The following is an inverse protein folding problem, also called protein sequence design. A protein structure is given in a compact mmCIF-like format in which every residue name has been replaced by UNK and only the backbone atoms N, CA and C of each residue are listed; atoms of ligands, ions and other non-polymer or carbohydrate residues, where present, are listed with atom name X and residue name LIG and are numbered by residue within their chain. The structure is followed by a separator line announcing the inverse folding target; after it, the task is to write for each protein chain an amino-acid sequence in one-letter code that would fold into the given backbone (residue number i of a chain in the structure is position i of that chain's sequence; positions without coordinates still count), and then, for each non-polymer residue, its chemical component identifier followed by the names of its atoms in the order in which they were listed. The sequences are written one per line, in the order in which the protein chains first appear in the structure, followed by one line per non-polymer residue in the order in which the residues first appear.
data_IF_849055334883
#
_entry.id   IF_849055334883
#
_cell.length_a   1.000
_cell.length_b   1.000
_cell.length_c   1.000
_cell.angle_alpha   90.00
_cell.angle_beta   90.00
_cell.angle_gamma   90.00
#
_symmetry.space_group_name_H-M   'P 1'
#
loop_
_entity.id
_entity.type
_entity.pdbx_description
1 polymer ?
#
# COMPACT_ATOMS: atom_id res chain seq x y z
N UNK A 1 -17.08 -9.95 -8.86
CA UNK A 1 -17.42 -8.66 -9.28
C UNK A 1 -17.32 -8.75 -11.01
N UNK A 2 -18.67 -8.06 -11.55
CA UNK A 2 -18.19 -8.05 -12.98
C UNK A 2 -17.82 -6.80 -13.30
N UNK A 3 -17.17 -6.59 -14.59
CA UNK A 3 -16.23 -5.16 -14.80
C UNK A 3 -16.66 -4.46 -15.24
N UNK A 4 -18.38 -3.94 -15.38
CA UNK A 4 -18.73 -2.73 -15.34
C UNK A 4 -19.73 -2.61 -14.08
N UNK A 5 -19.76 -3.06 -12.86
CA UNK A 5 -19.91 -3.12 -11.21
C UNK A 5 -18.74 -2.31 -10.83
N UNK A 6 -17.33 -3.07 -11.27
CA UNK A 6 -16.08 -2.75 -11.06
C UNK A 6 -15.87 -1.34 -11.15
N UNK A 7 -15.95 -0.97 -12.45
CA UNK A 7 -15.53 0.61 -12.62
C UNK A 7 -16.17 1.30 -12.42
N UNK A 8 -17.88 1.50 -12.24
CA UNK A 8 -18.97 2.02 -11.37
C UNK A 8 -17.86 2.02 -10.19
N UNK A 9 -17.94 1.29 -8.95
CA UNK A 9 -17.23 1.57 -7.77
C UNK A 9 -16.18 2.08 -7.52
N UNK A 10 -15.43 1.87 -8.51
CA UNK A 10 -13.59 2.74 -8.74
C UNK A 10 -14.37 3.81 -8.88
N UNK A 11 -14.68 3.95 -9.58
CA UNK A 11 -15.35 5.66 -9.80
C UNK A 11 -15.77 6.34 -8.68
N UNK A 12 -16.90 5.57 -8.18
CA UNK A 12 -17.48 6.07 -6.73
C UNK A 12 -16.61 6.31 -5.58
N UNK A 13 -15.65 5.10 -5.19
CA UNK A 13 -14.74 5.35 -4.61
C UNK A 13 -13.38 6.40 -4.59
N UNK A 14 -13.29 5.88 -5.70
CA UNK A 14 -12.39 7.44 -6.16
C UNK A 14 -12.61 8.90 -6.13
N UNK A 15 -13.71 9.21 -6.39
CA UNK A 15 -14.66 10.53 -6.34
C UNK A 15 -14.88 11.11 -4.55
N UNK A 16 -15.11 9.81 -4.08
CA UNK A 16 -15.88 10.14 -2.69
C UNK A 16 -14.11 10.69 -2.35
N UNK A 17 -13.35 9.38 -2.00
CA UNK A 17 -11.92 9.79 -1.02
C UNK A 17 -11.19 11.16 -2.21
N UNK A 18 -11.68 11.58 -3.24
CA UNK A 18 -10.71 13.00 -3.72
C UNK A 18 -11.48 13.63 -3.08
N UNK A 19 -12.67 14.17 -2.68
CA UNK A 19 -13.24 15.10 -2.16
C UNK A 19 -13.02 15.35 -0.59
N UNK A 20 -12.78 14.24 -0.02
CA UNK A 20 -12.54 13.95 1.65
C UNK A 20 -11.18 13.18 2.16
N UNK A 21 -10.39 13.49 1.58
CA UNK A 21 -8.77 12.96 1.93
C UNK A 21 -8.57 12.34 3.38
N UNK A 22 -8.48 14.57 3.85
CA UNK A 22 -8.61 13.99 5.03
C UNK A 22 -9.22 13.09 6.15
N UNK A 23 -10.67 13.03 5.21
CA UNK A 23 -11.42 11.70 6.46
C UNK A 23 -11.95 10.93 5.64
N UNK A 24 -11.26 9.91 5.61
CA UNK A 24 -10.54 8.91 4.38
C UNK A 24 -11.63 7.39 5.08
N UNK A 25 -11.08 7.20 6.41
CA UNK A 25 -12.13 6.43 7.22
C UNK A 25 -13.28 6.57 7.38
N UNK A 26 -13.90 7.88 7.31
CA UNK A 26 -15.12 8.15 7.45
C UNK A 26 -16.33 7.86 5.99
N UNK A 27 -15.45 7.89 5.23
CA UNK A 27 -15.99 7.93 3.33
C UNK A 27 -15.84 6.47 3.47
N UNK A 28 -14.60 5.65 3.88
CA UNK A 28 -14.69 3.99 3.82
C UNK A 28 -16.13 3.61 4.48
N UNK A 29 -16.42 3.63 5.57
CA UNK A 29 -17.47 3.40 6.45
C UNK A 29 -18.78 3.73 5.55
N UNK A 30 -18.84 5.04 4.65
CA UNK A 30 -20.32 5.73 3.80
C UNK A 30 -20.26 4.61 2.58
N UNK A 31 -19.42 4.27 2.40
CA UNK A 31 -19.37 3.59 0.70
C UNK A 31 -19.48 1.99 1.53
N UNK A 32 -19.54 1.60 2.12
CA UNK A 32 -19.61 0.27 2.96
C UNK A 32 -18.29 -0.70 2.98
N UNK A 33 -17.63 -0.17 3.02
CA UNK A 33 -15.82 -0.74 2.56
C UNK A 33 -15.96 -2.45 3.33
N UNK A 34 -16.18 -2.71 4.75
CA UNK A 34 -16.36 -4.05 5.27
C UNK A 34 -17.57 -4.63 5.03
N UNK A 35 -18.60 -4.62 4.05
CA UNK A 35 -18.82 -4.95 3.50
C UNK A 35 -18.54 -5.50 2.36
N UNK A 36 -18.08 -5.02 1.33
CA UNK A 36 -17.37 -5.11 0.26
C UNK A 36 -15.96 -6.33 0.52
N UNK A 37 -15.19 -5.71 1.38
CA UNK A 37 -13.94 -6.52 2.19
C UNK A 37 -14.26 -7.66 1.92
N UNK A 38 -15.86 -8.04 3.10
CA UNK A 38 -16.31 -9.76 3.21
C UNK A 38 -16.45 -10.29 1.80
N UNK A 39 -17.53 -9.34 1.20
CA UNK A 39 -18.21 -10.02 -0.06
C UNK A 39 -17.02 -10.29 -1.54
N UNK A 40 -16.01 -9.48 -1.48
CA UNK A 40 -14.91 -9.41 -2.71
C UNK A 40 -13.61 -8.99 -2.55
N UNK A 41 -13.20 -9.50 -1.56
CA UNK A 41 -11.51 -9.23 -1.01
C UNK A 41 -11.01 -8.34 -1.78
N UNK A 42 -10.81 -9.05 -3.38
CA UNK A 42 -9.50 -9.04 -3.87
C UNK A 42 -9.77 -7.41 -4.85
N UNK A 43 -11.15 -7.67 -4.90
CA UNK A 43 -11.80 -6.32 -5.65
C UNK A 43 -11.86 -4.79 -4.85
N UNK A 44 -12.22 -4.87 -3.97
CA UNK A 44 -12.54 -4.54 -2.38
C UNK A 44 -11.27 -3.76 -1.83
N UNK A 45 -10.10 -4.46 -1.90
CA UNK A 45 -8.49 -4.49 -1.51
C UNK A 45 -8.06 -3.48 -3.04
N UNK A 46 -8.39 -3.65 -4.31
CA UNK A 46 -7.54 -3.23 -5.57
C UNK A 46 -8.36 -1.72 -5.43
N UNK A 47 -9.37 -1.65 -5.67
CA UNK A 47 -10.40 -0.64 -5.63
C UNK A 47 -10.21 1.00 -4.25
N UNK A 48 -10.13 0.39 -3.26
CA UNK A 48 -9.65 0.93 -2.03
C UNK A 48 -8.60 1.42 -1.85
N UNK A 49 -7.50 0.58 -2.25
CA UNK A 49 -6.08 0.99 -1.52
C UNK A 49 -5.47 1.43 -3.16
N UNK A 50 -6.04 1.43 -4.43
CA UNK A 50 -5.56 2.32 -5.21
C UNK A 50 -6.04 3.78 -5.08
N UNK A 51 -7.66 4.50 -4.73
CA UNK A 51 -8.05 5.10 -4.70
C UNK A 51 -7.52 6.14 -3.33
N UNK A 52 -7.23 5.47 -1.78
CA UNK A 52 -6.66 5.89 -1.03
C UNK A 52 -4.90 6.71 -1.93
N UNK A 53 -4.14 5.73 -2.40
CA UNK A 53 -3.26 6.38 -3.20
C UNK A 53 -3.34 7.12 -3.71
N UNK A 54 -4.11 7.14 -4.89
CA UNK A 54 -4.82 8.66 -6.03
C UNK A 54 -4.69 9.79 -5.30
N UNK A 55 -5.77 9.69 -3.75
CA UNK A 55 -6.00 10.36 -3.42
C UNK A 55 -4.82 11.50 -2.26
N UNK A 56 -3.41 10.49 -2.09
CA UNK A 56 -2.49 10.85 -0.85
C UNK A 56 -3.64 10.83 0.75
N UNK A 57 -4.33 10.37 0.40
CA UNK A 57 -5.13 10.12 1.78
C UNK A 57 -4.44 8.93 2.60
N UNK A 58 -4.68 9.17 4.11
CA UNK A 58 -4.18 8.28 5.20
C UNK A 58 -5.72 7.73 5.87
N UNK A 59 -5.90 5.88 5.97
CA UNK A 59 -6.80 5.68 6.54
C UNK A 59 -6.08 4.69 7.12
N UNK A 60 -7.60 3.98 8.03
CA UNK A 60 -7.05 2.60 8.80
C UNK A 60 -7.24 1.44 8.20
N UNK A 61 -7.55 1.28 7.03
CA UNK A 61 -8.41 0.27 6.11
C UNK A 61 -7.16 -1.01 6.28
N UNK A 62 -5.81 -0.71 6.24
CA UNK A 62 -4.94 -2.14 6.71
C UNK A 62 -5.44 -2.64 7.58
N UNK A 63 -6.21 -2.34 8.74
CA UNK A 63 -5.82 -2.82 9.98
C UNK A 63 -7.25 -3.93 9.52
N UNK A 64 -8.50 -3.45 8.77
CA UNK A 64 -9.45 -4.01 8.68
C UNK A 64 -8.98 -5.36 7.57
N UNK A 65 -7.93 -5.52 6.75
CA UNK A 65 -7.50 -6.26 6.08
C UNK A 65 -6.78 -7.49 6.77
N UNK A 66 -5.93 -7.17 7.37
CA UNK A 66 -5.58 -7.87 8.80
C UNK A 66 -6.47 -8.29 9.52
N UNK A 67 -7.09 -7.72 10.37
CA UNK A 67 -7.83 -8.76 11.20
C UNK A 67 -8.77 -9.44 10.16
N UNK A 68 -9.21 -8.87 9.00
CA UNK A 68 -9.86 -10.23 8.47
C UNK A 68 -9.26 -11.42 8.08
N UNK A 69 -7.48 -11.40 7.67
CA UNK A 69 -6.86 -12.62 7.28
C UNK A 69 -6.20 -13.12 8.22
N UNK A 70 -6.36 -12.70 9.55
CA UNK A 70 -6.05 -13.46 10.69
C UNK A 70 -7.40 -13.91 11.57
N UNK A 71 -8.91 -14.15 10.67
CA UNK A 71 -10.12 -14.95 11.26
C UNK A 71 -11.02 -14.39 11.82
N UNK A 72 -10.50 -12.69 12.10
CA UNK A 72 -11.46 -12.00 12.92
C UNK A 72 -12.46 -11.30 12.50
N UNK A 73 -13.36 -10.47 12.79
CA UNK A 73 -14.26 -9.57 11.99
C UNK A 73 -13.84 -8.27 12.34
N UNK A 74 -13.95 -7.82 11.08
CA UNK A 74 -13.42 -5.76 11.41
C UNK A 74 -14.04 -5.02 12.24
N UNK A 75 -13.79 -3.96 12.82
CA UNK A 75 -14.47 -3.07 13.56
C UNK A 75 -13.45 -2.09 13.67
N UNK A 76 -14.25 -0.81 13.69
CA UNK A 76 -13.76 0.40 13.91
C UNK A 76 -13.07 0.54 15.07
N UNK A 77 -13.35 0.29 16.04
CA UNK A 77 -12.61 0.06 17.44
C UNK A 77 -11.41 -0.74 17.87
N UNK A 78 -11.08 -1.66 16.58
CA UNK A 78 -10.09 -2.48 16.47
C UNK A 78 -8.84 -2.46 15.75
N UNK A 79 -7.64 -1.81 16.11
CA UNK A 79 -6.34 -1.90 15.57
C UNK A 79 -6.04 -2.98 15.09
N UNK A 80 -5.08 -3.51 14.39
CA UNK A 80 -3.73 -4.48 13.96
C UNK A 80 -2.50 -4.20 14.38
N UNK A 81 -1.99 -4.89 15.31
CA UNK A 81 -0.61 -4.61 15.06
C UNK A 81 0.46 -5.21 14.14
N UNK A 82 0.77 -4.27 13.37
CA UNK A 82 1.59 -4.71 11.73
C UNK A 82 2.83 -4.70 12.44
N UNK A 83 3.81 -5.83 11.28
CA UNK A 83 4.98 -5.65 11.15
C UNK A 83 6.25 -4.37 11.47
N UNK A 84 7.17 -4.38 11.96
CA UNK A 84 7.68 -3.15 12.14
C UNK A 84 8.45 -2.89 10.74
N UNK A 85 8.92 -1.47 10.35
CA UNK A 85 9.60 -1.24 9.09
C UNK A 85 10.56 -2.26 7.87
N UNK A 86 10.26 -2.97 7.54
CA UNK A 86 11.20 -3.54 6.96
C UNK A 86 11.38 -4.65 6.95
N UNK A 87 10.49 -5.66 7.63
CA UNK A 87 9.92 -6.71 8.23
C UNK A 87 8.85 -7.21 7.71
N UNK A 88 8.64 -8.41 7.93
CA UNK A 88 6.93 -9.12 7.29
C UNK A 88 7.26 -10.24 8.28
N UNK A 89 7.75 -10.21 9.74
CA UNK A 89 7.84 -11.36 10.56
C UNK A 89 6.85 -10.91 11.69
N UNK A 90 6.20 -11.49 12.98
CA UNK A 90 5.24 -11.09 13.30
C UNK A 90 5.82 -10.31 14.58
N UNK A 91 5.50 -8.96 14.67
CA UNK A 91 5.67 -8.37 15.75
C UNK A 91 6.64 -8.86 17.15
N UNK A 92 7.59 -9.08 17.55
CA UNK A 92 7.66 -9.72 18.79
C UNK A 92 7.90 -9.14 19.91
N UNK A 93 8.28 -7.42 20.40
CA UNK A 93 8.03 -6.63 20.86
C UNK A 93 7.55 -5.53 20.54
N UNK A 94 6.63 -5.19 19.52
CA UNK A 94 6.14 -3.99 19.11
C UNK A 94 6.51 -3.96 17.34
N UNK A 95 5.24 -2.88 16.75
CA UNK A 95 4.88 -3.05 15.58
C UNK A 95 4.79 -1.50 15.15
N UNK A 96 3.93 -1.52 14.19
CA UNK A 96 3.77 -0.32 13.56
C UNK A 96 1.85 -0.63 13.87
N UNK A 97 1.64 0.79 13.67
CA UNK A 97 0.09 1.18 14.14
C UNK A 97 -0.55 1.66 13.05
N UNK A 98 -1.78 2.00 12.53
CA UNK A 98 -2.05 2.93 11.54
C UNK A 98 -2.97 4.04 12.44
N UNK A 99 -3.22 4.96 12.13
CA UNK A 99 -3.93 6.45 12.81
C UNK A 99 -5.10 5.48 13.94
N UNK A 100 -5.93 4.45 13.42
CA UNK A 100 -6.61 3.53 14.36
C UNK A 100 -6.39 3.58 15.91
N UNK A 101 -4.67 3.36 15.85
CA UNK A 101 -4.61 2.97 16.88
C UNK A 101 -5.05 4.25 17.91
N UNK A 102 -5.21 5.60 17.81
CA UNK A 102 -5.64 6.73 18.82
C UNK A 102 -6.71 6.39 19.39
N UNK A 103 -7.67 5.63 18.59
CA UNK A 103 -9.24 5.98 18.90
C UNK A 103 -9.76 4.19 19.09
N UNK A 104 -8.99 3.23 18.73
CA UNK A 104 -9.10 1.45 18.85
C UNK A 104 -9.20 1.79 21.04
N UNK A 105 -10.41 0.67 21.52
CA UNK A 105 -10.50 0.42 22.48
C UNK A 105 -9.61 -0.91 22.57
N UNK A 106 -9.24 -1.91 21.38
CA UNK A 106 -8.30 -3.09 21.50
C UNK A 106 -7.48 -3.30 20.25
N UNK A 107 -6.52 -4.04 20.23
CA UNK A 107 -5.10 -3.77 19.39
C UNK A 107 -5.11 -5.71 19.12
N UNK A 108 -5.47 -6.22 18.03
CA UNK A 108 -5.16 -7.73 17.89
C UNK A 108 -3.52 -7.71 17.28
N UNK A 109 -3.20 -8.12 18.35
CA UNK A 109 -1.39 -8.57 18.10
C UNK A 109 -1.54 -9.98 17.77
N UNK A 110 -0.58 -10.61 17.26
CA UNK A 110 0.15 -11.88 16.99
C UNK A 110 1.69 -12.12 17.32
N UNK A 111 1.63 -13.00 19.00
CA UNK A 111 2.80 -13.32 19.67
C UNK A 111 2.69 -15.30 19.67
N UNK A 112 4.34 -15.73 19.36
CA UNK A 112 4.07 -16.85 19.40
C UNK A 112 3.43 -17.81 18.34
N UNK A 113 2.81 -17.15 17.32
CA UNK A 113 2.20 -17.99 16.35
C UNK A 113 0.81 -18.21 16.99
N UNK A 114 0.37 -16.77 17.76
CA UNK A 114 -1.37 -17.01 18.07
C UNK A 114 -1.31 -15.59 18.10
N UNK A 115 -2.50 -14.97 17.43
CA UNK A 115 -3.44 -13.78 18.24
C UNK A 115 -4.50 -13.93 19.09
N UNK A 116 -4.35 -12.75 19.24
CA UNK A 116 -5.07 -12.45 20.47
C UNK A 116 -5.60 -10.68 20.40
N UNK A 117 -6.49 -10.19 21.01
CA UNK A 117 -6.82 -8.75 21.19
C UNK A 117 -6.56 -8.26 23.09
N UNK A 118 -5.98 -7.42 22.55
CA UNK A 118 -5.44 -6.69 24.09
C UNK A 118 -6.12 -5.48 23.60
N UNK A 119 -6.16 -4.82 25.38
CA UNK A 119 -6.98 -3.22 25.50
C UNK A 119 -5.40 -2.16 24.86
N UNK A 120 -5.51 -1.04 23.91
CA UNK A 120 -4.82 -0.46 23.93
C UNK A 120 -4.13 0.16 24.74
N UNK A 121 -4.67 0.10 26.42
CA UNK A 121 -3.89 1.12 26.99
C UNK A 121 -2.75 0.51 27.71
N UNK A 122 -2.58 -1.17 27.36
CA UNK A 122 -1.27 -2.12 27.53
C UNK A 122 -0.39 -1.84 27.01
N UNK A 123 -0.62 -0.79 25.76
CA UNK A 123 0.97 -0.49 24.49
C UNK A 123 1.40 0.70 24.61
N UNK A 124 2.62 1.05 24.26
CA UNK A 124 3.18 1.89 24.16
C UNK A 124 2.95 2.36 23.16
N UNK A 125 1.87 3.47 22.39
CA UNK A 125 1.95 4.08 20.90
C UNK A 125 2.66 5.27 21.05
N UNK A 126 3.92 5.93 19.61
CA UNK A 126 4.11 6.84 19.11
C UNK A 126 3.86 7.12 18.08
N UNK A 127 3.37 8.41 17.68
CA UNK A 127 3.53 8.97 16.30
C UNK A 127 4.73 8.53 15.74
N UNK A 128 4.63 7.94 14.73
CA UNK A 128 6.24 8.24 13.69
C UNK A 128 6.30 9.56 12.54
N UNK A 129 7.47 10.07 12.89
CA UNK A 129 7.54 11.77 12.97
C UNK A 129 8.68 11.29 11.61
N UNK A 130 8.15 9.94 10.89
CA UNK A 130 9.35 10.00 9.17
C UNK A 130 9.16 11.10 8.62
N UNK A 131 9.17 10.26 7.24
CA UNK A 131 9.53 10.83 6.05
C UNK A 131 8.12 11.89 5.50
N UNK A 132 7.39 10.89 6.03
CA UNK A 132 5.78 10.74 5.19
C UNK A 132 5.02 10.87 6.63
N UNK A 133 4.88 12.07 7.57
CA UNK A 133 4.03 12.27 8.83
C UNK A 133 2.79 12.51 8.83
N UNK A 134 2.21 12.85 7.65
CA UNK A 134 0.85 12.48 7.25
C UNK A 134 0.16 11.73 7.09
N UNK A 135 0.73 10.46 7.10
CA UNK A 135 0.54 8.85 7.53
C UNK A 135 0.20 8.84 8.14
N UNK A 136 0.28 8.86 9.27
CA UNK A 136 -0.60 9.08 10.74
C UNK A 136 0.03 7.69 11.15
N UNK A 137 1.02 6.96 10.95
CA UNK A 137 1.86 5.79 11.43
C UNK A 137 2.13 5.93 13.26
N UNK A 138 2.01 5.30 14.01
CA UNK A 138 2.81 4.96 14.90
C UNK A 138 3.48 4.20 14.90
N UNK A 139 4.26 4.01 15.82
CA UNK A 139 5.30 2.85 16.83
C UNK A 139 4.57 1.99 18.03
N UNK A 140 4.46 1.11 18.33
CA UNK A 140 4.06 0.51 19.27
C UNK A 140 4.99 -0.33 19.92
N UNK A 141 4.81 -0.42 20.97
CA UNK A 141 6.10 -0.99 22.17
C UNK A 141 5.10 -1.79 23.00
N UNK A 142 5.67 -3.25 22.90
CA UNK A 142 4.83 -4.45 23.89
C UNK A 142 4.16 -5.04 23.11
N UNK A 143 3.50 -5.82 23.47
CA UNK A 143 2.68 -7.21 22.63
C UNK A 143 1.60 -7.85 23.79
N UNK A 144 1.67 -7.26 24.99
CA UNK A 144 0.45 -7.84 26.03
C UNK A 144 1.16 -8.71 26.04
N UNK A 145 0.28 -9.38 27.51
CA UNK A 145 0.56 -10.85 27.54
C UNK A 145 -0.24 -11.76 27.06
N UNK A 146 0.00 -12.20 25.77
CA UNK A 146 -0.66 -13.34 24.68
C UNK A 146 -0.55 -14.64 25.05
N UNK A 147 -1.00 -14.93 26.74
CA UNK A 147 -1.15 -16.13 27.39
C UNK A 147 -2.16 -17.37 26.63
N UNK A 148 -3.01 -16.30 25.96
CA UNK A 148 -4.06 -17.50 25.33
C UNK A 148 -4.57 -16.75 24.07
N UNK A 149 -4.89 -17.93 23.13
CA UNK A 149 -4.98 -17.19 21.62
C UNK A 149 -5.00 -18.05 20.02
N UNK A 150 -5.83 -17.95 19.27
CA UNK A 150 -5.74 -18.75 18.22
C UNK A 150 -4.62 -19.00 17.68
N UNK A 151 -4.17 -20.43 17.10
CA UNK A 151 -3.01 -20.73 16.65
C UNK A 151 -3.32 -20.01 15.16
N UNK A 152 -2.48 -18.87 14.77
CA UNK A 152 -2.63 -18.26 13.76
C UNK A 152 -1.08 -18.17 12.41
N UNK A 153 -0.19 -19.32 12.65
CA UNK A 153 0.78 -19.15 11.78
C UNK A 153 1.12 -19.44 9.78
N UNK A 154 -0.22 -20.27 9.63
CA UNK A 154 -0.78 -19.86 8.55
C UNK A 154 -1.26 -18.58 8.09
N UNK A 155 -2.21 -18.40 8.78
CA UNK A 155 -3.04 -16.61 8.80
C UNK A 155 -1.87 -15.91 8.63
N UNK A 156 -1.30 -15.96 9.00
CA UNK A 156 -0.11 -14.63 9.23
C UNK A 156 0.26 -14.32 7.99
N UNK A 157 0.90 -15.30 7.34
CA UNK A 157 1.62 -15.79 5.54
C UNK A 157 0.47 -15.43 5.32
N UNK A 158 -0.74 -14.97 4.79
CA UNK A 158 -1.77 -14.74 4.40
C UNK A 158 -2.01 -13.39 4.61
N UNK A 159 -1.67 -12.71 5.67
CA UNK A 159 -2.06 -11.43 6.07
C UNK A 159 -0.89 -10.43 5.84
N UNK A 160 0.06 -10.93 5.37
CA UNK A 160 1.14 -10.63 4.99
C UNK A 160 1.33 -10.52 3.93
N UNK A 161 0.45 -11.35 2.80
CA UNK A 161 0.24 -11.37 1.60
C UNK A 161 -0.56 -10.42 0.89
N UNK A 162 -2.27 -9.92 1.72
CA UNK A 162 -3.05 -9.17 1.35
C UNK A 162 -2.57 -7.71 1.98
N UNK A 163 -1.66 -7.82 2.81
CA UNK A 163 -1.16 -6.23 2.88
C UNK A 163 -0.08 -5.72 1.64
N UNK A 164 0.95 -6.76 1.52
CA UNK A 164 1.82 -6.26 0.47
C UNK A 164 0.72 -6.21 -0.71
N UNK A 165 -0.51 -6.50 -1.19
CA UNK A 165 -1.20 -6.14 -2.46
C UNK A 165 -2.10 -5.18 -2.20
N UNK A 166 -2.55 -4.82 -0.92
CA UNK A 166 -3.48 -3.63 -0.62
C UNK A 166 -2.18 -2.47 -0.83
N UNK A 167 -0.82 -2.67 -0.06
CA UNK A 167 -0.22 -1.15 -0.33
C UNK A 167 0.74 -1.33 -1.69
N UNK A 168 0.46 -2.42 -2.76
CA UNK A 168 0.90 -2.59 -3.99
C UNK A 168 0.18 -1.61 -4.45
N UNK A 169 -1.71 -2.07 -4.14
CA UNK A 169 -2.17 -0.75 -5.35
C UNK A 169 -2.55 0.62 -4.89
N UNK A 170 -1.82 1.16 -3.72
CA UNK A 170 -1.97 2.45 -3.01
C UNK A 170 -0.76 2.77 -3.97
N UNK A 171 0.42 2.08 -4.08
CA UNK A 171 1.28 2.27 -4.87
C UNK A 171 1.41 2.68 -6.14
N UNK A 172 0.30 2.23 -6.79
CA UNK A 172 -0.26 2.04 -7.66
C UNK A 172 -0.95 3.48 -8.33
N UNK A 173 -2.09 3.51 -7.31
CA UNK A 173 -3.03 4.80 -7.25
C UNK A 173 -1.61 6.44 -7.24
N UNK A 174 -0.75 6.60 -6.02
CA UNK A 174 0.31 7.00 -6.02
C UNK A 174 0.95 7.18 -7.15
N UNK A 175 1.59 6.42 -7.96
CA UNK A 175 2.38 6.18 -9.15
C UNK A 175 1.44 7.01 -10.53
N UNK A 176 -0.05 6.51 -10.64
CA UNK A 176 -1.02 7.42 -11.78
C UNK A 176 -1.04 8.89 -11.01
N UNK A 177 -1.05 9.07 -10.06
CA UNK A 177 -1.30 10.31 -9.56
C UNK A 177 0.09 11.53 -10.07
N UNK A 178 1.33 10.77 -9.77
CA UNK A 178 3.09 11.46 -9.96
C UNK A 178 3.00 11.22 -11.20
N UNK A 179 2.58 10.75 -12.12
CA UNK A 179 2.44 10.91 -13.72
C UNK A 179 1.40 11.71 -14.43
N UNK A 180 0.25 11.75 -13.58
CA UNK A 180 -0.75 13.06 -14.10
C UNK A 180 -0.19 14.42 -13.58
N UNK A 181 0.56 14.78 -12.70
CA UNK A 181 0.61 15.57 -12.28
C UNK A 181 1.71 15.97 -13.51
N UNK A 182 3.22 14.93 -13.47
CA UNK A 182 3.87 15.54 -14.11
C UNK A 182 3.03 16.15 -15.83
N UNK A 183 2.72 14.82 -16.18
CA UNK A 183 2.16 14.87 -17.60
C UNK A 183 1.51 16.76 -17.86
N UNK A 184 0.72 17.12 -16.41
CA UNK A 184 -0.13 18.30 -16.83
C UNK A 184 0.97 19.46 -17.00
N UNK A 185 1.85 19.45 -16.15
CA UNK A 185 2.97 20.38 -15.99
C UNK A 185 3.90 19.77 -17.46
N UNK A 186 3.91 19.15 -18.11
CA UNK A 186 4.57 18.97 -19.47
C UNK A 186 4.06 19.95 -20.54
N UNK A 187 2.01 19.95 -20.17
CA UNK A 187 1.65 20.37 -21.09
C UNK A 187 1.37 22.04 -21.39
N UNK A 188 1.40 22.42 -19.93
CA UNK A 188 1.01 23.61 -20.09
C UNK A 188 2.59 24.38 -19.49
N UNK A 189 3.57 23.98 -19.53
CA UNK A 189 5.26 24.94 -19.19
C UNK A 189 6.10 25.02 -20.60
N UNK A 190 5.37 26.07 -20.90
CA UNK A 190 6.22 26.75 -22.16
C UNK A 190 7.81 26.99 -22.12
N UNK A 191 8.39 26.43 -22.91
CA UNK A 191 9.98 27.23 -23.12
C UNK A 191 10.46 26.58 -24.84
N UNK A 192 10.97 27.46 -24.79
CA UNK A 192 11.68 27.61 -26.42
C UNK A 192 10.68 27.77 -27.28
N UNK A 193 9.53 28.48 -26.67
CA UNK A 193 8.58 28.73 -27.52
C UNK A 193 7.36 27.58 -27.66
N UNK A 194 7.29 26.79 -26.94
CA UNK A 194 6.63 25.59 -27.24
C UNK A 194 6.48 24.81 -26.03
N UNK A 195 5.21 24.08 -25.44
CA UNK A 195 5.51 22.79 -24.41
C UNK A 195 6.44 22.21 -24.17
N UNK A 196 7.00 22.08 -23.29
CA UNK A 196 7.90 20.89 -22.56
C UNK A 196 7.54 19.61 -22.86
N UNK A 197 6.22 19.40 -23.15
CA UNK A 197 5.53 18.06 -23.75
C UNK A 197 6.16 17.77 -24.93
N UNK A 198 6.04 18.62 -26.08
CA UNK A 198 6.39 18.53 -27.84
C UNK A 198 8.54 17.76 -27.61
N UNK A 199 9.11 18.01 -26.39
CA UNK A 199 10.50 17.12 -26.72
C UNK A 199 10.16 15.64 -26.76
N UNK A 200 10.70 15.14 -27.19
CA UNK A 200 11.24 13.62 -27.43
C UNK A 200 11.98 13.00 -25.62
N UNK A 201 12.62 14.00 -25.55
CA UNK A 201 13.63 13.85 -24.28
C UNK A 201 12.43 13.26 -22.85
N UNK A 202 10.99 14.61 -22.94
CA UNK A 202 10.01 14.26 -22.42
C UNK A 202 9.28 13.28 -22.27
N UNK A 203 8.93 13.46 -23.44
CA UNK A 203 7.93 12.08 -23.90
C UNK A 203 8.37 10.80 -23.12
N UNK A 204 9.75 10.27 -23.58
CA UNK A 204 10.02 9.10 -23.54
C UNK A 204 10.09 8.66 -22.24
N UNK A 205 10.38 10.08 -21.17
CA UNK A 205 10.28 10.14 -19.60
C UNK A 205 9.01 9.85 -18.69
N UNK A 206 7.98 10.18 -19.45
CA UNK A 206 6.59 10.00 -19.41
C UNK A 206 6.41 8.18 -19.63
N UNK A 207 6.55 8.14 -21.00
CA UNK A 207 6.20 6.80 -21.39
C UNK A 207 7.01 5.57 -20.73
N UNK A 208 8.05 5.73 -20.36
CA UNK A 208 8.67 4.86 -19.68
C UNK A 208 8.23 4.80 -17.75
N UNK A 209 7.51 5.47 -17.25
CA UNK A 209 6.40 5.56 -15.93
C UNK A 209 5.64 5.37 -16.40
N UNK A 210 4.94 5.41 -17.50
CA UNK A 210 3.53 4.83 -17.73
C UNK A 210 3.72 3.26 -17.76
N UNK A 211 4.67 2.58 -18.82
CA UNK A 211 5.29 1.41 -19.19
C UNK A 211 5.51 0.82 -17.46
N UNK A 212 5.73 1.08 -16.64
CA UNK A 212 6.10 0.72 -15.41
C UNK A 212 5.00 0.91 -14.16
N UNK A 213 4.07 1.59 -14.53
CA UNK A 213 2.59 1.49 -14.17
C UNK A 213 1.85 0.57 -14.82
N UNK A 214 1.82 0.49 -15.89
CA UNK A 214 1.18 -0.79 -16.59
C UNK A 214 2.08 -2.24 -16.01
N UNK A 215 2.78 -2.30 -15.76
CA UNK A 215 3.18 -3.41 -15.94
C UNK A 215 3.10 -3.70 -14.48
N UNK A 216 3.06 -2.89 -13.35
CA UNK A 216 2.53 -3.22 -11.51
C UNK A 216 0.85 -3.22 -11.76
N UNK A 217 0.00 -3.04 -12.15
CA UNK A 217 -1.02 -3.07 -12.82
C UNK A 217 -1.45 -4.53 -12.93
N UNK A 218 -0.39 -5.26 -13.81
CA UNK A 218 -0.54 -6.53 -14.80
C UNK A 218 0.10 -7.45 -13.43
N UNK A 219 0.51 -7.02 -12.60
CA UNK A 219 1.44 -8.06 -12.00
C UNK A 219 0.68 -8.04 -10.65
N UNK A 220 -0.48 -6.79 -10.53
CA UNK A 220 -1.26 -7.13 -9.13
C UNK A 220 -2.06 -7.96 -9.39
N UNK A 221 -2.70 -7.95 -10.31
CA UNK A 221 -3.95 -8.45 -11.25
C UNK A 221 -3.61 -9.95 -11.09
N UNK A 222 -2.43 -10.50 -11.64
CA UNK A 222 -1.83 -12.23 -11.31
C UNK A 222 -1.76 -12.53 -10.32
N UNK A 223 -1.22 -11.28 -9.27
CA UNK A 223 -1.04 -11.77 -7.77
C UNK A 223 -2.56 -11.82 -7.27
N UNK A 224 -3.84 -11.23 -7.99
CA UNK A 224 -5.26 -12.22 -7.03
C UNK A 224 -5.68 -12.86 -8.27
N UNK A 225 -5.27 -13.20 -9.25
CA UNK A 225 -5.61 -14.53 -9.95
C UNK A 225 -5.38 -15.53 -9.07
N UNK A 226 -4.11 -15.79 -8.90
CA UNK A 226 -2.68 -16.64 -7.94
C UNK A 226 -2.31 -16.25 -7.10
N UNK A 227 -3.17 -16.13 -5.67
CA UNK A 227 -2.70 -15.61 -4.65
C UNK A 227 -2.03 -16.52 -3.79
N UNK A 228 -1.14 -15.97 -2.88
CA UNK A 228 -0.28 -16.62 -2.16
C UNK A 228 1.17 -15.76 -2.18
N UNK A 229 1.67 -16.22 -1.07
CA UNK A 229 3.18 -15.43 -0.35
C UNK A 229 4.37 -14.65 -1.14
N UNK A 230 4.57 -15.72 -2.38
CA UNK A 230 5.55 -15.03 -3.69
C UNK A 230 4.72 -14.65 -4.60
N UNK A 231 3.55 -14.98 -5.29
CA UNK A 231 3.23 -13.42 -6.08
C UNK A 231 2.62 -12.11 -5.56
N UNK A 232 2.30 -12.48 -3.94
CA UNK A 232 2.06 -11.12 -3.06
C UNK A 232 3.39 -10.28 -3.10
N UNK A 233 4.68 -11.43 -2.44
CA UNK A 233 5.91 -10.62 -2.46
C UNK A 233 6.63 -9.93 -3.87
N UNK A 234 6.48 -10.47 -5.25
CA UNK A 234 6.40 -9.92 -6.31
C UNK A 234 5.75 -8.96 -6.90
N UNK A 235 4.72 -8.87 -6.21
CA UNK A 235 4.09 -7.68 -6.40
C UNK A 235 4.10 -6.27 -5.77
N UNK A 236 4.83 -6.84 -4.50
CA UNK A 236 4.90 -5.85 -3.49
C UNK A 236 6.77 -4.94 -4.19
N UNK A 237 7.15 -5.71 -4.65
CA UNK A 237 8.60 -5.44 -5.38
C UNK A 237 8.56 -5.15 -6.81
N UNK A 238 7.81 -5.13 -7.07
CA UNK A 238 7.13 -4.18 -8.48
C UNK A 238 6.96 -3.09 -8.21
N UNK A 239 6.18 -2.83 -6.96
CA UNK A 239 5.54 -1.97 -6.60
C UNK A 239 6.60 -0.59 -6.09
N UNK A 240 7.85 -1.23 -5.32
CA UNK A 240 8.65 -0.47 -5.15
C UNK A 240 9.27 0.02 -6.12
N UNK A 241 9.53 -0.64 -6.94
CA UNK A 241 10.94 -0.23 -8.08
C UNK A 241 9.96 0.50 -9.03
N UNK A 242 8.35 0.53 -9.28
CA UNK A 242 7.65 1.13 -10.02
C UNK A 242 7.95 2.64 -9.58
N UNK A 243 7.15 2.34 -8.40
CA UNK A 243 7.12 3.89 -7.76
C UNK A 243 8.10 4.80 -7.63
N UNK A 244 9.35 4.05 -7.67
CA UNK A 244 11.08 4.66 -7.74
C UNK A 244 11.30 5.50 -9.22
N UNK A 245 10.68 4.46 -10.13
CA UNK A 245 11.13 4.67 -11.84
C UNK A 245 10.02 5.64 -11.81
N UNK A 246 8.72 5.92 -11.60
CA UNK A 246 8.06 7.11 -11.81
C UNK A 246 8.00 7.83 -10.62
N UNK A 247 8.91 7.99 -9.75
CA UNK A 247 8.47 9.37 -8.99
C UNK A 247 10.69 10.03 -10.01
N UNK A 248 11.03 9.14 -10.16
CA UNK A 248 12.66 9.66 -10.94
C UNK A 248 12.12 10.52 -11.97
N UNK A 249 11.39 10.03 -12.92
CA UNK A 249 11.20 10.54 -13.86
C UNK A 249 10.42 11.35 -14.02
N UNK A 250 9.07 12.01 -13.31
CA UNK A 250 7.75 12.75 -13.15
C UNK A 250 9.10 13.67 -12.92
N UNK A 251 9.84 13.71 -11.76
CA UNK A 251 10.64 14.50 -10.73
C UNK A 251 11.56 15.24 -11.79
N UNK A 252 12.00 14.53 -12.76
CA UNK A 252 12.99 15.08 -13.96
C UNK A 252 11.68 16.10 -14.65
N UNK A 253 10.88 15.57 -15.22
CA UNK A 253 9.81 16.46 -15.94
C UNK A 253 9.25 17.89 -15.51
N UNK A 254 8.87 17.42 -13.83
CA UNK A 254 8.75 18.68 -13.16
C UNK A 254 9.92 19.76 -13.19
N UNK A 255 11.39 19.16 -12.76
CA UNK A 255 12.37 20.15 -12.55
C UNK A 255 12.59 20.71 -11.40
N UNK A 256 12.69 22.18 -11.27
CA UNK A 256 12.93 22.85 -10.08
C UNK A 256 11.55 22.46 -9.24
N UNK A 257 10.50 23.00 -9.86
CA UNK A 257 9.18 22.90 -8.75
C UNK A 257 8.83 21.20 -8.13
N UNK A 258 9.39 20.50 -8.65
CA UNK A 258 8.99 19.27 -7.91
C UNK A 258 10.23 19.04 -6.92
N UNK A 259 10.74 20.03 -6.48
CA UNK A 259 11.85 19.60 -5.03
C UNK A 259 10.84 20.42 -3.85
N UNK A 260 9.91 21.61 -5.04
CA UNK A 260 9.81 22.00 -3.16
C UNK A 260 8.19 21.71 -2.94
N UNK A 261 7.72 22.45 -1.63
CA UNK A 261 6.73 22.12 -0.98
C UNK A 261 5.73 22.66 -2.00
N UNK A 262 5.62 23.76 -3.16
CA UNK A 262 4.75 24.46 -3.25
C UNK A 262 3.78 23.32 -4.31
N UNK A 263 4.00 22.32 -4.67
CA UNK A 263 3.92 21.59 -5.80
C UNK A 263 3.11 20.09 -4.85
N UNK A 264 2.14 19.19 -5.37
CA UNK A 264 1.83 18.19 -4.62
C UNK A 264 2.59 16.44 -4.87
N UNK A 265 3.32 16.95 -5.99
CA UNK A 265 4.07 15.61 -6.19
C UNK A 265 4.82 15.34 -5.25
N UNK A 266 5.95 15.81 -4.38
CA UNK A 266 6.54 15.82 -3.24
C UNK A 266 5.63 14.87 -1.82
N UNK A 267 4.24 15.23 -1.76
CA UNK A 267 3.33 14.44 -1.06
C UNK A 267 3.29 12.68 -1.49
N UNK A 268 3.24 12.78 -2.70
CA UNK A 268 3.42 11.23 -2.94
C UNK A 268 4.36 10.38 -3.02
N UNK A 269 5.67 11.63 -3.73
CA UNK A 269 7.17 10.92 -3.50
C UNK A 269 6.86 10.10 -1.77
N UNK A 270 6.74 10.98 -0.97
CA UNK A 270 7.32 10.78 0.65
C UNK A 270 5.81 9.44 1.09
N UNK A 271 5.02 9.49 0.52
CA UNK A 271 3.85 8.40 0.62
C UNK A 271 4.65 6.91 0.15
N UNK A 272 4.98 7.23 -1.30
CA UNK A 272 5.71 5.93 -1.77
C UNK A 272 6.72 5.24 -1.12
N UNK A 273 7.58 6.51 -1.19
CA UNK A 273 9.31 5.97 0.00
C UNK A 273 8.34 5.29 1.76
N UNK A 274 7.68 6.02 2.29
CA UNK A 274 7.03 5.00 3.03
C UNK A 274 6.66 3.88 3.19
N UNK A 275 5.65 3.92 2.23
CA UNK A 275 4.73 2.66 1.98
C UNK A 275 6.02 1.21 0.89
N UNK A 276 7.35 1.22 1.01
CA UNK A 276 7.85 0.83 0.19
C UNK A 276 8.28 -0.03 1.55
N UNK A 277 8.56 0.74 2.25
CA UNK A 277 8.75 -0.05 3.86
C UNK A 277 8.31 -0.62 4.83
N UNK A 278 6.72 -0.80 4.26
CA UNK A 278 5.57 -1.80 4.54
C UNK A 278 6.35 -3.07 4.03
N UNK A 279 5.83 -4.23 5.45
CA UNK A 279 6.12 -5.63 4.20
C UNK A 279 7.12 -5.90 3.82
N UNK A 280 8.55 -5.27 3.65
CA UNK A 280 9.68 -5.36 3.50
C UNK A 280 9.79 -4.43 2.11
N UNK A 281 10.84 -4.04 1.95
CA UNK A 281 11.37 -3.28 0.76
C UNK A 281 11.50 -3.77 -0.41
N UNK A 282 11.27 -3.46 -1.56
CA UNK A 282 11.42 -3.35 -2.81
C UNK A 282 12.92 -4.89 -2.88
N UNK A 283 14.33 -3.94 -2.56
CA UNK A 283 14.84 -5.23 -2.65
C UNK A 283 15.56 -5.72 -1.53
N UNK A 284 14.92 -5.98 -0.22
CA UNK A 284 14.78 -6.89 0.38
C UNK A 284 14.12 -7.95 -0.04
N UNK A 285 13.32 -7.56 -0.41
CA UNK A 285 12.13 -8.53 -1.08
C UNK A 285 13.07 -9.27 -1.86
N UNK A 286 13.31 -8.83 -3.14
CA UNK A 286 14.16 -9.45 -3.82
C UNK A 286 15.12 -10.21 -3.95
N UNK A 287 16.07 -9.55 -2.63
CA UNK A 287 17.10 -10.11 -2.26
C UNK A 287 16.78 -11.91 -1.80
N UNK A 288 15.47 -12.06 -0.60
CA UNK A 288 15.05 -13.11 -0.39
C UNK A 288 14.26 -14.27 -1.33
N UNK A 289 13.76 -13.61 -2.10
CA UNK A 289 13.07 -14.57 -3.54
C UNK A 289 14.22 -14.90 -3.77
N UNK A 290 15.81 -13.97 -4.19
CA UNK A 290 16.51 -14.72 -4.60
C UNK A 290 17.20 -16.07 -4.04
N UNK A 291 17.69 -15.54 -2.35
CA UNK A 291 18.18 -17.36 -1.80
C UNK A 291 17.17 -17.87 -1.82
N UNK A 292 15.73 -18.04 -1.71
CA UNK A 292 14.80 -19.02 -1.54
C UNK A 292 14.93 -19.29 -3.15
N UNK A 293 15.36 -19.07 -4.30
CA UNK A 293 15.33 -19.64 -5.70
C UNK A 293 16.77 -20.27 -5.40
N UNK A 294 17.96 -19.95 -5.48
CA UNK A 294 18.96 -20.53 -5.12
C UNK A 294 18.66 -21.96 -4.10
N UNK A 295 18.53 -21.75 -3.01
CA UNK A 295 18.57 -23.06 -2.08
C UNK A 295 17.53 -23.69 -2.92
N UNK A 296 16.14 -23.53 -3.74
CA UNK A 296 15.61 -24.74 -4.19
C UNK A 296 16.19 -25.19 -5.38
N UNK A 297 17.36 -24.31 -5.87
CA UNK A 297 17.90 -24.80 -7.07
C UNK A 297 16.68 -25.18 -8.05
N UNK A 298 15.25 -24.32 -8.27
CA UNK A 298 14.53 -24.12 -9.16
C UNK A 298 13.85 -23.15 -9.44
N UNK A 299 13.68 -22.75 -10.64
CA UNK A 299 12.87 -21.09 -10.75
C UNK A 299 11.70 -22.04 -11.19
N UNK A 300 11.05 -20.69 -11.13
CA UNK A 300 9.24 -21.39 -11.20
C UNK A 300 9.25 -21.25 -12.99
N UNK A 301 8.52 -22.20 -13.46
CA UNK A 301 8.05 -21.81 -14.74
C UNK A 301 7.03 -21.14 -14.67
N UNK A 302 6.82 -19.80 -16.26
CA UNK A 302 5.81 -19.08 -15.82
C UNK A 302 5.06 -19.49 -16.66
N UNK A 303 5.13 -20.62 -17.47
CA UNK A 303 4.02 -21.19 -18.45
C UNK A 303 4.80 -22.50 -18.24
N UNK A 304 3.34 -23.39 -18.24
CA UNK A 304 3.93 -24.78 -18.12
C UNK A 304 3.76 -25.01 -19.99
N UNK A 305 4.94 -25.40 -20.69
CA UNK A 305 5.19 -25.57 -22.09
C UNK A 305 4.46 -26.89 -22.44
#
# INVERSE_FOLDING_TARGET
MDAAERALLQETVGAALAARADDADAVLTEVGWLEMLDAEPDDAIAIVFEALGAGNAASSALDDVFVSALGAKPRADLAALLPPFGSWDPPANGGLATTRIATARDVMVVDGGRAATVPVGSLDGRAVRGIDPDAGWHTVQGTGEVSQGDAVAAAWDSAVALGRRAVGHEMLGASRAMLALAREHAVDRVQFERPIGSFQAVRHRLAEALVAIEALDATLRAAADEPGPTTAALAKATAGRTAHTVARHCQQVLAGIGFTTDHAFHRYLKRTMMLDGLFGSADRIATDLGRQLIAARRVPTLIEL
#
